data_IF_845788077825
#
_entry.id   IF_845788077825
#
_cell.length_a   1.000
_cell.length_b   1.000
_cell.length_c   1.000
_cell.angle_alpha   90.00
_cell.angle_beta   90.00
_cell.angle_gamma   90.00
#
_symmetry.space_group_name_H-M   'P 1'
#
loop_
_entity.id
_entity.type
_entity.pdbx_description
1 polymer ?
#
# COMPACT_ATOMS: atom_id res chain seq x y z
N UNK A 1 -3.99 19.91 -17.15
CA UNK A 1 -3.68 18.75 -18.07
C UNK A 1 -4.34 17.82 -17.59
N UNK A 2 -5.07 16.48 -18.44
CA UNK A 2 -5.91 15.44 -17.99
C UNK A 2 -4.96 14.74 -18.30
N UNK A 3 -4.11 14.16 -17.11
CA UNK A 3 -3.24 13.15 -17.43
C UNK A 3 -3.73 11.69 -16.96
N UNK A 4 -3.67 11.24 -18.61
CA UNK A 4 -4.47 10.25 -19.16
C UNK A 4 -4.43 8.55 -18.13
N UNK A 5 -5.41 8.48 -17.64
CA UNK A 5 -5.49 6.99 -17.13
C UNK A 5 -5.45 6.13 -17.46
N UNK A 6 -5.08 4.42 -17.11
CA UNK A 6 -5.45 3.53 -18.21
C UNK A 6 -6.92 3.58 -17.52
N UNK A 7 -7.84 3.41 -18.57
CA UNK A 7 -9.34 2.45 -18.36
C UNK A 7 -8.92 1.11 -18.06
N UNK A 8 -9.57 0.59 -16.90
CA UNK A 8 -9.69 -1.31 -17.09
C UNK A 8 -10.21 -1.71 -17.91
N UNK A 9 -9.82 -2.65 -19.46
CA UNK A 9 -10.19 -3.45 -19.96
C UNK A 9 -11.74 -3.93 -19.81
N UNK A 10 -12.97 -3.67 -20.02
CA UNK A 10 -14.00 -4.83 -19.92
C UNK A 10 -14.13 -5.82 -20.61
N UNK A 11 -14.77 -6.94 -19.42
CA UNK A 11 -14.91 -8.38 -19.89
C UNK A 11 -13.44 -8.70 -19.03
N UNK A 12 -12.86 -8.56 -18.36
CA UNK A 12 -11.75 -9.09 -17.18
C UNK A 12 -12.65 -9.93 -16.48
N UNK A 13 -12.44 -11.37 -15.99
CA UNK A 13 -12.80 -11.78 -14.84
C UNK A 13 -12.51 -11.12 -13.70
N UNK A 14 -13.41 -11.13 -12.74
CA UNK A 14 -12.99 -10.77 -11.15
C UNK A 14 -11.78 -11.24 -10.78
N UNK A 15 -11.10 -10.39 -9.48
CA UNK A 15 -9.85 -10.78 -9.32
C UNK A 15 -8.69 -10.67 -10.16
N UNK A 16 -8.62 -10.10 -11.64
CA UNK A 16 -7.62 -9.76 -12.38
C UNK A 16 -7.05 -8.83 -11.97
N UNK A 17 -5.73 -8.43 -11.62
CA UNK A 17 -4.75 -7.63 -11.29
C UNK A 17 -4.65 -6.79 -12.11
N UNK A 18 -4.86 -5.29 -12.82
CA UNK A 18 -4.67 -4.56 -14.04
C UNK A 18 -4.10 -3.55 -12.96
N UNK A 19 -3.63 -2.69 -13.08
CA UNK A 19 -3.23 -1.74 -13.00
C UNK A 19 -3.32 -0.08 -13.66
N UNK A 20 -4.34 0.37 -13.18
CA UNK A 20 -5.08 1.52 -13.92
C UNK A 20 -4.03 2.51 -13.88
N UNK A 21 -3.17 3.06 -13.01
CA UNK A 21 -2.12 4.20 -12.65
C UNK A 21 -1.25 4.23 -13.31
N UNK A 22 -0.84 5.98 -13.39
CA UNK A 22 0.12 6.03 -13.94
C UNK A 22 1.52 6.70 -13.67
N UNK A 23 1.47 6.43 -12.62
CA UNK A 23 3.34 6.16 -11.85
C UNK A 23 3.46 4.97 -12.01
N UNK A 24 4.68 5.00 -12.90
CA UNK A 24 6.01 3.90 -12.87
C UNK A 24 6.41 3.98 -11.60
N UNK A 25 6.50 3.14 -10.56
CA UNK A 25 7.87 2.99 -9.64
C UNK A 25 9.11 1.81 -10.31
N UNK A 26 9.78 2.11 -10.83
CA UNK A 26 11.30 1.67 -11.15
C UNK A 26 11.64 0.80 -10.38
N UNK A 27 11.78 0.97 -8.79
CA UNK A 27 12.59 0.05 -8.02
C UNK A 27 10.97 -0.03 -6.85
N UNK A 28 10.29 -0.86 -7.02
CA UNK A 28 9.37 -1.21 -5.97
C UNK A 28 10.22 -1.89 -4.55
N UNK A 29 9.55 -1.81 -3.19
CA UNK A 29 10.56 -1.54 -1.81
C UNK A 29 9.40 -1.86 -0.92
N UNK A 30 9.30 -2.76 -0.60
CA UNK A 30 8.82 -3.10 0.64
C UNK A 30 10.09 -2.53 2.21
N UNK A 31 9.58 -2.00 2.98
CA UNK A 31 9.83 -1.51 4.60
C UNK A 31 9.11 -1.99 5.57
N UNK A 32 9.65 -2.83 6.34
CA UNK A 32 9.13 -3.38 7.90
C UNK A 32 9.72 -2.91 9.16
N UNK A 33 9.00 -2.31 9.69
CA UNK A 33 8.60 -1.00 10.79
C UNK A 33 8.09 -2.30 11.82
N UNK A 34 8.96 -2.52 12.83
CA UNK A 34 8.18 -3.21 14.06
C UNK A 34 8.38 -2.82 14.90
N UNK A 35 7.23 -2.40 15.94
CA UNK A 35 7.71 -2.06 17.25
C UNK A 35 6.81 -2.44 18.22
N UNK A 36 7.21 -2.19 19.32
CA UNK A 36 6.37 -2.25 20.79
C UNK A 36 6.56 -1.08 21.48
N UNK A 37 6.29 -1.12 23.38
CA UNK A 37 6.65 -0.19 23.97
C UNK A 37 7.97 0.03 24.20
N UNK A 38 9.12 -0.95 23.55
CA UNK A 38 9.97 -0.96 24.32
C UNK A 38 11.24 -0.51 23.04
N UNK A 39 11.07 -0.81 21.62
CA UNK A 39 11.86 -0.43 20.77
C UNK A 39 11.25 -0.92 19.31
N UNK A 40 11.57 0.04 18.50
CA UNK A 40 11.16 0.25 17.53
C UNK A 40 12.61 -0.01 16.01
N UNK A 41 12.14 -1.15 15.25
CA UNK A 41 13.36 -1.84 14.23
C UNK A 41 12.23 -1.05 13.05
N UNK A 42 13.68 -0.92 12.06
CA UNK A 42 13.43 -0.95 10.84
C UNK A 42 14.06 -1.15 9.86
N UNK A 43 13.25 -2.31 8.50
CA UNK A 43 14.60 -2.82 7.94
C UNK A 43 13.81 -2.84 6.09
N UNK A 44 14.55 -1.94 5.19
CA UNK A 44 14.48 -2.53 4.05
C UNK A 44 14.42 -3.99 3.31
N UNK A 45 13.56 -4.52 2.92
CA UNK A 45 13.24 -5.77 2.24
C UNK A 45 14.46 -5.91 1.02
N UNK A 46 14.76 -6.93 0.90
CA UNK A 46 15.61 -7.24 -0.40
C UNK A 46 15.14 -8.28 -1.52
N UNK A 47 14.91 -9.03 -1.25
CA UNK A 47 13.53 -10.31 -1.72
C UNK A 47 11.96 -9.76 -2.22
N UNK A 48 11.68 -8.76 -1.47
CA UNK A 48 9.99 -8.20 -0.98
C UNK A 48 9.58 -9.71 -0.45
N UNK A 49 10.09 -10.56 0.07
CA UNK A 49 9.21 -11.40 0.42
C UNK A 49 8.57 -10.85 2.29
N UNK A 50 7.26 -10.43 2.52
CA UNK A 50 6.75 -10.37 3.72
C UNK A 50 6.95 -11.56 5.14
N UNK A 51 8.10 -10.85 5.58
CA UNK A 51 7.81 -11.93 6.79
C UNK A 51 6.44 -12.20 7.51
N UNK A 52 6.01 -13.40 7.63
CA UNK A 52 4.89 -13.34 9.19
C UNK A 52 4.51 -12.25 10.46
N UNK A 53 3.71 -11.53 10.73
CA UNK A 53 3.81 -10.40 11.65
C UNK A 53 4.35 -11.45 13.19
N UNK A 54 5.13 -10.48 13.90
CA UNK A 54 6.00 -10.99 15.23
C UNK A 54 4.94 -10.62 15.73
N UNK A 55 4.92 -12.10 17.00
CA UNK A 55 4.32 -12.29 18.05
C UNK A 55 4.41 -11.21 18.93
N UNK A 56 5.50 -10.44 19.34
CA UNK A 56 5.75 -9.56 20.75
C UNK A 56 6.19 -8.39 19.46
N UNK A 57 5.48 -7.69 18.61
CA UNK A 57 5.87 -6.77 18.05
C UNK A 57 4.14 -6.61 17.44
N UNK A 58 3.64 -4.98 16.89
CA UNK A 58 3.22 -4.48 15.95
C UNK A 58 4.15 -4.38 14.73
N UNK A 59 3.92 -5.40 13.98
CA UNK A 59 4.89 -5.25 12.41
C UNK A 59 3.61 -4.26 11.59
N UNK A 60 4.01 -2.97 10.70
CA UNK A 60 4.28 -2.44 9.39
C UNK A 60 4.51 -2.30 8.30
N UNK A 61 3.47 -2.96 7.25
CA UNK A 61 4.32 -3.46 5.80
C UNK A 61 4.44 -2.18 5.27
N UNK A 62 5.12 -1.29 4.63
CA UNK A 62 4.64 -0.38 3.89
C UNK A 62 5.49 -0.79 2.72
N UNK A 63 4.66 -0.92 1.68
CA UNK A 63 4.49 -1.46 0.15
C UNK A 63 4.47 -1.18 -0.82
N UNK A 64 5.27 -0.30 -1.63
CA UNK A 64 5.22 0.62 -2.78
C UNK A 64 5.92 -0.29 -3.61
N UNK A 65 4.97 0.29 -5.31
CA UNK A 65 5.17 -0.07 -5.87
C UNK A 65 4.40 -0.88 -6.99
N UNK A 66 2.92 -0.11 -7.16
CA UNK A 66 1.60 -0.52 -7.11
C UNK A 66 1.37 -1.30 -8.81
N UNK A 67 2.73 -0.32 -9.82
CA UNK A 67 2.65 -1.14 -11.41
C UNK A 67 3.39 -2.43 -10.70
N UNK A 68 3.80 -2.90 -9.57
CA UNK A 68 4.60 -4.43 -9.67
C UNK A 68 3.31 -5.38 -9.39
N UNK A 69 2.72 -6.02 -10.48
CA UNK A 69 1.59 -7.13 -10.01
C UNK A 69 2.22 -8.11 -9.48
N UNK A 70 3.12 -8.63 -9.93
CA UNK A 70 3.85 -9.85 -8.77
C UNK A 70 3.64 -9.51 -7.30
N UNK A 71 4.96 -8.22 -6.97
CA UNK A 71 4.90 -7.96 -5.57
C UNK A 71 3.25 -8.10 -4.80
N UNK A 72 2.52 -7.45 -5.68
CA UNK A 72 0.98 -7.45 -5.00
C UNK A 72 0.29 -8.47 -4.71
N UNK A 73 0.74 -9.73 -5.74
CA UNK A 73 -0.08 -11.02 -5.48
C UNK A 73 1.30 -11.65 -4.15
N UNK A 74 2.13 -11.08 -4.30
CA UNK A 74 2.91 -11.88 -3.06
C UNK A 74 2.76 -11.93 -2.29
N UNK A 75 2.37 -10.25 -1.82
CA UNK A 75 1.67 -9.59 -0.46
C UNK A 75 0.54 -10.02 -0.54
N UNK A 76 -0.45 -10.36 -1.38
CA UNK A 76 -1.99 -10.80 -1.57
C UNK A 76 -2.07 -12.47 -0.58
N UNK A 77 -0.81 -13.49 -1.03
CA UNK A 77 -0.29 -14.42 -0.64
C UNK A 77 -0.19 -14.74 0.68
N UNK A 78 0.79 -13.87 1.31
CA UNK A 78 1.31 -13.54 2.69
C UNK A 78 0.64 -13.08 3.73
N UNK A 79 -0.39 -12.83 3.20
CA UNK A 79 -1.41 -12.24 4.17
C UNK A 79 -2.76 -12.41 3.77
N UNK A 80 -3.24 -13.48 2.72
CA UNK A 80 -4.53 -14.09 2.79
C UNK A 80 -5.37 -12.54 2.40
N UNK A 81 -4.98 -11.94 1.34
CA UNK A 81 -5.64 -10.68 1.02
C UNK A 81 -6.93 -11.33 -0.30
N UNK A 82 -8.20 -11.02 -0.31
CA UNK A 82 -9.29 -11.80 -1.26
C UNK A 82 -8.54 -10.95 -2.36
N UNK A 83 -8.94 -11.61 -3.65
CA UNK A 83 -8.53 -11.44 -4.86
C UNK A 83 -9.16 -10.18 -5.70
N UNK A 84 -10.56 -9.88 -4.86
CA UNK A 84 -11.38 -8.86 -5.27
C UNK A 84 -10.72 -7.42 -4.51
N UNK A 85 -9.92 -7.33 -3.30
CA UNK A 85 -9.39 -6.83 -2.79
C UNK A 85 -8.25 -6.13 -3.23
N UNK A 86 -7.22 -6.80 -3.81
CA UNK A 86 -6.23 -6.59 -4.47
C UNK A 86 -6.73 -6.56 -5.58
N UNK A 87 -7.20 -6.72 -6.54
CA UNK A 87 -7.89 -5.85 -7.80
C UNK A 87 -8.29 -4.04 -7.36
N UNK A 88 -8.29 -3.98 -6.27
CA UNK A 88 -9.33 -2.65 -5.93
C UNK A 88 -7.47 -2.22 -5.06
N UNK A 89 -6.96 -2.41 -5.04
CA UNK A 89 -5.58 -2.19 -4.30
C UNK A 89 -4.87 -1.42 -5.90
N UNK A 90 -4.90 -2.28 -6.93
CA UNK A 90 -3.91 -1.52 -8.22
C UNK A 90 -4.99 -1.03 -9.39
N UNK A 91 -6.19 -0.86 -8.84
CA UNK A 91 -7.30 0.40 -9.63
C UNK A 91 -7.42 1.40 -8.71
N UNK A 92 -6.18 2.28 -8.86
CA UNK A 92 -6.33 3.95 -8.23
C UNK A 92 -7.24 4.71 -8.66
N UNK A 93 -8.15 4.21 -8.86
CA UNK A 93 -9.29 5.13 -9.03
C UNK A 93 -10.53 4.58 -8.18
N UNK A 94 -10.86 3.95 -7.41
CA UNK A 94 -11.43 3.60 -6.42
C UNK A 94 -11.61 4.56 -5.69
N UNK A 95 -13.16 4.70 -5.34
CA UNK A 95 -13.89 5.39 -4.13
C UNK A 95 -13.29 5.19 -2.88
N UNK A 96 -12.97 6.09 -1.85
CA UNK A 96 -12.64 5.40 -0.40
C UNK A 96 -13.72 4.70 0.22
N UNK A 97 -13.11 3.68 0.66
CA UNK A 97 -14.04 2.21 1.00
C UNK A 97 -13.30 1.94 2.18
N UNK A 98 -14.52 0.59 3.03
CA UNK A 98 -13.79 -0.23 3.66
C UNK A 98 -14.59 -1.22 3.51
N UNK A 99 -14.22 -2.48 3.76
CA UNK A 99 -14.21 -3.77 3.74
C UNK A 99 -14.35 -4.96 5.06
N UNK A 100 -14.92 -5.19 5.54
CA UNK A 100 -14.69 -6.40 7.05
C UNK A 100 -14.03 -7.77 5.98
N UNK A 101 -13.27 -8.10 6.20
CA UNK A 101 -12.55 -9.54 6.33
C UNK A 101 -12.97 -10.24 7.12
N UNK A 102 -12.07 -11.70 7.05
CA UNK A 102 -12.40 -12.96 8.47
C UNK A 102 -11.66 -12.94 9.25
N UNK A 103 -10.48 -12.32 8.75
CA UNK A 103 -9.33 -11.77 9.64
C UNK A 103 -8.14 -10.15 9.62
N UNK A 104 -8.61 -9.51 8.63
CA UNK A 104 -8.41 -8.52 8.75
C UNK A 104 -9.36 -7.30 8.33
N UNK A 105 -9.40 -5.79 8.44
CA UNK A 105 -10.05 -4.88 7.76
C UNK A 105 -9.25 -4.56 6.36
N UNK A 106 -9.84 -3.64 5.67
CA UNK A 106 -9.57 -3.63 4.18
C UNK A 106 -9.62 -2.25 4.05
N UNK A 107 -8.76 -1.10 3.71
CA UNK A 107 -9.38 0.10 3.68
C UNK A 107 -8.68 0.94 2.41
N UNK A 108 -9.28 2.06 1.48
CA UNK A 108 -8.87 2.44 0.50
C UNK A 108 -9.28 4.16 0.88
N UNK A 109 -8.26 4.76 0.55
CA UNK A 109 -8.83 6.32 1.17
C UNK A 109 -7.64 6.86 0.01
N UNK A 110 -7.99 8.55 -0.25
CA UNK A 110 -7.16 8.90 -0.99
C UNK A 110 -6.10 10.14 0.02
N UNK A 111 -5.29 10.31 -0.07
CA UNK A 111 -4.15 11.19 0.39
C UNK A 111 -3.87 12.36 -0.97
N UNK A 112 -4.48 13.69 0.38
CA UNK A 112 -4.48 14.76 -0.74
C UNK A 112 -2.87 15.42 -0.41
N UNK A 113 -2.19 15.94 -1.30
CA UNK A 113 -1.26 16.66 -1.47
C UNK A 113 -1.46 18.05 -2.10
N UNK A 114 -1.73 19.04 -1.58
CA UNK A 114 -1.85 20.36 -2.49
C UNK A 114 0.03 20.90 -2.91
N UNK A 115 -0.18 21.11 -4.32
CA UNK A 115 1.06 22.17 -4.51
C UNK A 115 0.95 23.75 -4.69
N UNK A 116 1.80 24.44 -3.48
CA UNK A 116 1.90 25.79 -3.69
C UNK A 116 2.27 26.46 -4.79
N UNK A 117 3.38 25.88 -5.96
CA UNK A 117 3.57 26.36 -7.01
C UNK A 117 3.11 26.35 -8.06
N UNK A 118 2.01 25.19 -7.91
CA UNK A 118 0.97 24.80 -9.35
C UNK A 118 -0.20 25.17 -8.59
N UNK A 119 -0.68 25.49 -7.59
CA UNK A 119 -1.96 25.67 -6.86
C UNK A 119 -2.98 24.54 -7.44
N UNK A 120 -2.38 23.47 -6.99
CA UNK A 120 -3.13 22.22 -7.40
C UNK A 120 -3.31 21.15 -6.29
N UNK A 121 -4.59 20.62 -5.85
CA UNK A 121 -4.94 19.52 -5.42
C UNK A 121 -4.16 17.99 -6.35
N UNK A 122 -3.71 17.32 -5.54
CA UNK A 122 -2.95 15.51 -6.10
C UNK A 122 -3.55 15.05 -4.95
N UNK A 123 -4.21 13.85 -5.59
CA UNK A 123 -4.79 12.84 -4.79
C UNK A 123 -3.86 11.85 -5.16
N UNK A 124 -3.61 11.03 -4.19
CA UNK A 124 -2.91 9.48 -4.32
C UNK A 124 -3.71 8.65 -3.43
N UNK A 125 -3.93 7.25 -3.92
CA UNK A 125 -4.57 6.11 -3.07
C UNK A 125 -3.66 5.10 -2.23
N UNK A 126 -3.84 5.55 -1.28
CA UNK A 126 -3.29 4.58 -0.51
C UNK A 126 -4.28 3.41 0.14
N UNK A 127 -3.84 1.97 0.30
CA UNK A 127 -4.94 1.02 0.40
C UNK A 127 -3.80 0.34 2.25
N UNK A 128 -5.11 -0.21 2.32
CA UNK A 128 -4.33 -0.26 4.23
C UNK A 128 -5.17 -1.48 4.36
N UNK A 129 -4.42 -2.85 4.86
CA UNK A 129 -4.58 -3.71 5.37
C UNK A 129 -4.77 -3.64 7.21
N UNK A 130 -5.77 -3.92 7.76
CA UNK A 130 -4.99 -4.07 8.87
C UNK A 130 -5.52 -5.45 9.53
N UNK A 131 -4.63 -6.02 10.42
CA UNK A 131 -5.05 -7.26 10.74
C UNK A 131 -4.63 -7.87 12.47
N UNK A 132 -4.20 -8.47 13.05
CA UNK A 132 -3.99 -8.50 14.42
C UNK A 132 -2.36 -8.47 14.57
N UNK A 133 -2.53 -7.76 15.39
CA UNK A 133 -0.68 -7.16 15.43
C UNK A 133 0.20 -6.82 14.08
N UNK A 134 -0.79 -6.67 12.74
CA UNK A 134 -0.01 -6.10 11.67
C UNK A 134 -0.81 -4.97 11.05
N UNK A 135 -0.62 -4.13 10.40
CA UNK A 135 -1.01 -3.20 9.28
C UNK A 135 -0.24 -3.38 8.07
N UNK A 136 -0.89 -3.00 6.37
CA UNK A 136 -0.11 -2.65 5.38
C UNK A 136 -0.57 -1.52 4.88
N UNK A 137 0.11 -0.67 4.64
CA UNK A 137 -0.28 0.50 3.26
C UNK A 137 0.65 -0.57 2.36
N UNK A 138 -0.36 0.26 1.19
CA UNK A 138 -0.34 -0.28 -0.36
C UNK A 138 -0.02 0.90 -0.55
N UNK A 139 1.03 1.64 -1.39
CA UNK A 139 1.01 3.03 -2.21
C UNK A 139 1.38 3.12 -3.75
N UNK A 140 1.36 3.91 -4.81
CA UNK A 140 1.74 4.07 -5.54
C UNK A 140 2.83 5.02 -6.03
N UNK A 141 3.43 5.83 -5.08
CA UNK A 141 4.53 6.60 -5.06
C UNK A 141 5.71 6.21 -4.08
N UNK A 142 6.91 6.97 -4.12
CA UNK A 142 7.88 6.17 -3.38
C UNK A 142 8.39 7.18 -2.21
N UNK A 143 7.80 7.98 -2.26
CA UNK A 143 8.01 8.95 -1.15
C UNK A 143 6.30 8.21 -0.05
N UNK A 144 7.28 7.83 1.15
CA UNK A 144 6.59 7.37 2.72
C UNK A 144 5.92 8.44 2.88
N UNK A 145 4.54 7.94 3.44
CA UNK A 145 3.21 8.62 3.80
C UNK A 145 3.32 9.05 5.30
N UNK A 146 4.50 7.98 6.10
CA UNK A 146 4.53 8.33 7.41
C UNK A 146 5.95 8.74 7.69
N UNK A 147 6.02 9.71 8.46
CA UNK A 147 7.25 10.27 8.66
C UNK A 147 8.46 9.34 9.09
N UNK A 148 9.51 9.42 8.57
CA UNK A 148 10.98 8.54 9.64
C UNK A 148 10.55 8.71 11.20
N UNK A 149 9.97 7.99 11.96
CA UNK A 149 11.04 8.43 13.37
C UNK A 149 12.21 8.52 13.52
N UNK A 150 12.12 10.14 13.70
CA UNK A 150 14.00 10.30 14.22
C UNK A 150 13.02 10.69 15.87
N UNK A 151 13.88 9.88 16.41
CA UNK A 151 14.76 10.04 18.07
C UNK A 151 15.30 11.38 18.14
N UNK A 152 14.52 12.27 17.68
CA UNK A 152 15.39 14.08 18.02
C UNK A 152 14.15 14.61 18.62
N UNK A 153 13.73 13.99 20.08
CA UNK A 153 13.61 14.63 21.35
C UNK A 153 14.01 14.44 22.33
N UNK A 154 15.85 14.73 22.18
CA UNK A 154 16.62 14.81 23.34
C UNK A 154 16.89 16.29 23.57
#
# INVERSE_FOLDING_TARGET
MSRKRKKRKPGLPPGTLFYTGNVEVENPDVTVLQFNENSITEQLLKNLDCPPPHEQFVTWYDVRGLNNIELIERVGRAFHIHPLALEDVVNVDQRPKWEDYQNSIFLIVKALKYDDILRQVTTEQVAFLLGDRFYIDVSGRCRRFIPRYSPSFA
#
